data_IF_903088533731
#
_entry.id   IF_903088533731
#
_cell.length_a   1.000
_cell.length_b   1.000
_cell.length_c   1.000
_cell.angle_alpha   90.00
_cell.angle_beta   90.00
_cell.angle_gamma   90.00
#
_symmetry.space_group_name_H-M   'P 1'
#
loop_
_entity.id
_entity.type
_entity.pdbx_description
1 polymer ?
#
# COMPACT_ATOMS: atom_id res chain seq x y z
N UNK A 1 -17.18 -7.37 -21.01
CA UNK A 1 -16.50 -8.20 -21.92
C UNK A 1 -15.15 -7.76 -22.74
N UNK A 2 -14.03 -8.27 -22.40
CA UNK A 2 -12.92 -7.61 -23.45
C UNK A 2 -13.12 -8.19 -24.68
N UNK A 3 -12.94 -7.69 -25.77
CA UNK A 3 -13.67 -7.58 -26.97
C UNK A 3 -12.15 -8.34 -27.47
N UNK A 4 -11.12 -7.24 -27.77
CA UNK A 4 -9.63 -7.46 -28.15
C UNK A 4 -8.64 -7.48 -26.17
N UNK A 5 -7.63 -8.54 -27.26
CA UNK A 5 -6.09 -8.73 -26.21
C UNK A 5 -5.25 -8.16 -27.08
N UNK A 6 -4.18 -7.59 -26.88
CA UNK A 6 -2.76 -6.86 -27.36
C UNK A 6 -1.70 -7.23 -26.44
N UNK A 7 -0.72 -8.25 -26.79
CA UNK A 7 0.39 -8.36 -25.91
C UNK A 7 1.40 -7.34 -26.98
N UNK A 8 2.23 -7.49 -25.86
CA UNK A 8 3.87 -6.62 -26.81
C UNK A 8 4.28 -8.17 -27.27
N UNK A 9 4.34 -7.99 -28.21
CA UNK A 9 5.33 -9.21 -28.74
C UNK A 9 6.59 -9.57 -28.37
N UNK A 10 7.62 -8.88 -28.01
CA UNK A 10 8.70 -8.78 -27.71
C UNK A 10 9.00 -10.07 -26.23
N UNK A 11 7.56 -9.36 -25.51
CA UNK A 11 7.44 -9.97 -24.22
C UNK A 11 6.65 -11.70 -25.00
N UNK A 12 5.76 -12.02 -25.28
CA UNK A 12 5.29 -12.51 -25.87
C UNK A 12 6.32 -13.93 -26.47
N UNK A 13 7.11 -13.30 -27.31
CA UNK A 13 7.94 -14.51 -27.71
C UNK A 13 9.29 -14.96 -27.24
N UNK A 14 9.57 -13.91 -25.90
CA UNK A 14 10.38 -14.52 -24.96
C UNK A 14 9.64 -15.68 -24.03
N UNK A 15 8.50 -15.28 -23.67
CA UNK A 15 7.93 -16.17 -22.73
C UNK A 15 7.71 -17.41 -24.11
N UNK A 16 7.67 -17.29 -24.77
CA UNK A 16 7.26 -18.58 -25.87
C UNK A 16 8.57 -19.91 -26.19
N UNK A 17 9.77 -18.11 -26.31
CA UNK A 17 11.28 -19.41 -26.48
C UNK A 17 11.32 -19.64 -25.18
N UNK A 18 11.11 -19.52 -23.85
CA UNK A 18 11.76 -20.02 -22.73
C UNK A 18 10.95 -21.14 -21.99
N UNK A 19 9.59 -21.64 -22.66
CA UNK A 19 8.68 -22.39 -22.77
C UNK A 19 8.69 -23.76 -23.39
N UNK A 20 9.22 -23.04 -24.88
CA UNK A 20 9.82 -24.23 -25.81
C UNK A 20 10.97 -24.73 -25.65
N UNK A 21 12.02 -24.05 -24.83
CA UNK A 21 12.69 -24.60 -24.29
C UNK A 21 12.88 -25.36 -23.06
N UNK A 22 11.96 -25.67 -22.23
CA UNK A 22 11.78 -26.07 -20.84
C UNK A 22 11.31 -27.39 -21.24
N UNK A 23 12.05 -28.38 -20.27
CA UNK A 23 11.53 -30.02 -20.51
C UNK A 23 10.34 -29.84 -19.31
N UNK A 24 9.25 -28.76 -19.22
CA UNK A 24 8.68 -29.02 -18.24
C UNK A 24 7.25 -29.56 -19.07
N UNK A 25 6.60 -30.39 -18.61
CA UNK A 25 5.36 -31.32 -19.10
C UNK A 25 4.48 -30.13 -19.22
N UNK A 26 4.59 -29.84 -18.15
CA UNK A 26 3.15 -28.11 -17.84
C UNK A 26 3.50 -27.37 -17.06
N UNK A 27 3.47 -26.13 -17.45
CA UNK A 27 3.48 -24.43 -16.74
C UNK A 27 2.10 -23.62 -16.23
N UNK A 28 1.81 -23.24 -15.29
CA UNK A 28 0.78 -22.05 -14.75
C UNK A 28 2.02 -21.01 -14.48
N UNK A 29 1.35 -19.49 -14.60
CA UNK A 29 1.53 -18.54 -14.65
C UNK A 29 0.48 -17.53 -14.54
N UNK A 30 0.97 -16.41 -13.71
CA UNK A 30 0.17 -15.48 -14.08
C UNK A 30 0.45 -14.82 -15.27
N UNK A 31 -0.92 -13.71 -15.77
CA UNK A 31 -0.90 -12.70 -17.21
C UNK A 31 -0.64 -11.13 -16.29
N UNK A 32 0.10 -10.67 -16.36
CA UNK A 32 0.40 -9.12 -15.93
C UNK A 32 -0.31 -7.99 -17.25
N UNK A 33 -0.85 -7.29 -16.96
CA UNK A 33 -2.14 -6.67 -17.90
C UNK A 33 -2.36 -5.12 -17.47
N UNK A 34 -3.31 -4.56 -18.39
CA UNK A 34 -4.56 -3.98 -17.90
C UNK A 34 -5.48 -3.64 -18.86
N UNK A 35 -6.72 -3.95 -18.07
CA UNK A 35 -7.87 -4.14 -18.82
C UNK A 35 -8.44 -2.65 -18.88
N UNK A 36 -9.17 -2.14 -20.02
CA UNK A 36 -9.51 -0.81 -19.74
C UNK A 36 -10.73 -1.20 -20.55
N UNK A 37 -11.82 -0.68 -19.90
CA UNK A 37 -13.47 -0.83 -19.83
C UNK A 37 -13.80 0.24 -21.48
N UNK A 38 -13.33 1.38 -21.36
CA UNK A 38 -13.50 2.88 -21.78
C UNK A 38 -13.33 1.98 -23.73
N UNK A 39 -12.05 0.85 -23.73
CA UNK A 39 -11.74 0.43 -25.14
C UNK A 39 -11.89 -0.50 -25.20
N UNK A 40 -12.66 -1.22 -24.60
CA UNK A 40 -13.34 -3.06 -24.60
C UNK A 40 -11.98 -3.15 -25.09
N UNK A 41 -10.30 -3.44 -24.69
CA UNK A 41 -9.51 -3.96 -25.02
C UNK A 41 -8.47 -4.31 -23.67
N UNK A 42 -7.95 -5.48 -23.48
CA UNK A 42 -6.81 -5.52 -22.33
C UNK A 42 -5.49 -6.15 -23.26
N UNK A 43 -4.31 -4.94 -22.61
CA UNK A 43 -3.44 -5.17 -22.28
C UNK A 43 -2.19 -6.10 -21.89
N UNK A 44 -1.65 -7.14 -22.29
CA UNK A 44 -0.59 -8.04 -21.81
C UNK A 44 0.81 -7.32 -21.88
N UNK A 45 0.93 -7.15 -20.96
CA UNK A 45 2.41 -7.08 -20.63
C UNK A 45 3.33 -8.13 -20.39
N UNK A 46 3.52 -8.81 -19.58
CA UNK A 46 4.07 -10.16 -19.24
C UNK A 46 3.33 -11.19 -19.02
N UNK A 47 3.97 -12.49 -19.16
CA UNK A 47 3.57 -14.02 -18.74
C UNK A 47 4.60 -14.42 -17.93
N UNK A 48 4.32 -14.09 -16.24
CA UNK A 48 5.20 -14.35 -15.51
C UNK A 48 5.12 -16.21 -14.66
N UNK A 49 5.84 -16.83 -14.55
CA UNK A 49 5.28 -18.34 -14.06
C UNK A 49 5.29 -17.93 -12.28
N UNK A 50 4.35 -19.43 -12.22
CA UNK A 50 4.53 -19.13 -11.05
C UNK A 50 5.82 -20.29 -10.38
N UNK A 51 6.76 -19.75 -9.31
CA UNK A 51 7.60 -19.94 -8.63
C UNK A 51 7.32 -21.50 -8.19
N UNK A 52 8.08 -22.12 -8.04
CA UNK A 52 8.06 -23.70 -7.04
C UNK A 52 7.57 -23.16 -5.54
N UNK A 53 6.85 -24.41 -5.17
CA UNK A 53 6.39 -24.11 -3.86
C UNK A 53 7.23 -24.36 -2.59
N UNK A 54 7.40 -24.16 -1.48
CA UNK A 54 8.10 -24.75 -0.42
C UNK A 54 8.98 -25.65 -0.57
N UNK A 55 8.31 -26.83 -1.14
CA UNK A 55 8.49 -28.20 -1.47
C UNK A 55 9.50 -28.36 -2.42
N UNK A 56 9.88 -27.36 -3.06
CA UNK A 56 10.38 -27.52 -4.12
C UNK A 56 9.31 -28.10 -5.58
N UNK A 57 8.24 -28.00 -5.46
CA UNK A 57 7.50 -28.80 -6.31
C UNK A 57 7.17 -28.09 -7.08
N UNK A 58 6.76 -28.25 -8.86
CA UNK A 58 6.31 -27.54 -9.77
C UNK A 58 4.61 -26.93 -9.45
N UNK A 59 4.10 -25.68 -9.30
CA UNK A 59 2.83 -25.40 -8.84
C UNK A 59 1.76 -25.95 -9.93
N UNK A 60 2.31 -26.70 -11.50
CA UNK A 60 1.67 -27.28 -12.28
C UNK A 60 1.83 -28.58 -12.75
N UNK A 61 1.23 -29.72 -12.79
CA UNK A 61 2.24 -31.16 -13.18
C UNK A 61 1.05 -31.65 -13.83
N UNK A 62 1.69 -32.65 -14.44
CA UNK A 62 0.79 -33.50 -15.31
C UNK A 62 0.99 -34.68 -14.92
N UNK A 63 -0.87 -35.36 -14.12
CA UNK A 63 -0.51 -36.96 -13.90
C UNK A 63 -0.88 -37.99 -15.23
N UNK A 64 0.53 -38.26 -15.34
CA UNK A 64 0.53 -39.73 -15.87
C UNK A 64 -0.54 -40.87 -15.31
N UNK A 65 -1.20 -41.53 -16.40
CA UNK A 65 -1.65 -42.77 -15.48
C UNK A 65 -0.63 -43.97 -14.81
N UNK A 66 -0.84 -44.56 -13.41
CA UNK A 66 -0.29 -45.36 -13.50
C UNK A 66 0.03 -46.36 -13.92
N UNK A 67 0.99 -46.70 -14.68
CA UNK A 67 1.63 -47.74 -15.22
C UNK A 67 1.55 -49.17 -14.10
N UNK A 68 0.76 -49.64 -13.91
CA UNK A 68 0.71 -51.41 -12.76
C UNK A 68 1.42 -51.99 -13.22
N UNK A 69 2.69 -52.06 -12.70
CA UNK A 69 3.72 -53.07 -13.25
C UNK A 69 3.21 -54.78 -12.65
N UNK A 70 2.40 -55.01 -13.61
CA UNK A 70 1.88 -56.60 -13.70
C UNK A 70 2.57 -57.29 -15.05
N UNK A 71 3.30 -58.28 -14.86
CA UNK A 71 3.78 -59.36 -15.42
C UNK A 71 2.23 -60.27 -16.28
N UNK A 72 2.17 -60.57 -17.46
CA UNK A 72 2.19 -61.66 -18.19
C UNK A 72 0.80 -62.28 -18.11
N UNK A 73 -0.08 -62.56 -19.32
CA UNK A 73 -1.25 -62.86 -19.40
C UNK A 73 -1.94 -62.45 -20.75
N UNK A 74 -1.72 -63.19 -21.49
CA UNK A 74 -2.27 -63.61 -22.84
C UNK A 74 -3.51 -62.46 -23.33
N UNK A 75 -3.77 -62.01 -24.41
CA UNK A 75 -4.51 -61.57 -25.70
C UNK A 75 -6.29 -61.36 -25.27
N UNK A 76 -6.68 -59.86 -25.78
CA UNK A 76 -7.43 -59.71 -26.05
C UNK A 76 -7.62 -57.98 -26.95
N UNK A 77 -8.24 -57.77 -27.78
CA UNK A 77 -8.64 -56.76 -28.60
C UNK A 77 -8.29 -55.46 -28.37
N UNK A 78 -7.52 -54.59 -29.59
CA UNK A 78 -7.26 -53.24 -28.83
C UNK A 78 -8.82 -52.62 -28.91
N UNK A 79 -9.17 -51.97 -27.67
CA UNK A 79 -9.37 -50.98 -27.50
C UNK A 79 -8.49 -49.51 -27.19
N UNK A 80 -9.01 -48.37 -27.77
CA UNK A 80 -7.75 -47.51 -27.43
C UNK A 80 -8.19 -46.96 -26.67
N UNK A 81 -7.54 -47.01 -25.37
CA UNK A 81 -7.88 -45.93 -24.03
C UNK A 81 -7.49 -44.91 -24.18
N UNK A 82 -7.97 -43.72 -24.26
CA UNK A 82 -7.22 -42.51 -24.22
C UNK A 82 -6.68 -42.52 -23.11
N UNK A 83 -5.14 -42.25 -23.28
CA UNK A 83 -4.75 -42.06 -21.38
C UNK A 83 -4.98 -40.77 -21.08
N UNK A 84 -5.80 -40.54 -20.55
CA UNK A 84 -6.31 -39.13 -20.25
C UNK A 84 -5.71 -38.36 -19.06
N UNK A 85 -4.46 -37.84 -19.52
CA UNK A 85 -3.53 -36.74 -18.66
C UNK A 85 -4.17 -35.84 -18.47
N UNK A 86 -4.41 -35.48 -17.39
CA UNK A 86 -4.74 -34.31 -16.12
C UNK A 86 -4.01 -33.44 -15.63
N UNK A 87 -4.20 -32.17 -15.62
CA UNK A 87 -3.78 -31.61 -15.08
C UNK A 87 -3.95 -31.09 -13.34
N UNK A 88 -3.04 -31.11 -12.60
CA UNK A 88 -2.69 -30.91 -11.14
C UNK A 88 -2.57 -29.36 -11.30
N UNK A 89 -3.13 -28.41 -10.75
CA UNK A 89 -2.38 -26.85 -10.35
C UNK A 89 -2.69 -26.92 -8.65
N UNK A 90 -1.73 -26.33 -8.19
CA UNK A 90 -1.74 -25.95 -6.68
C UNK A 90 -2.74 -24.54 -6.68
N UNK A 91 -3.72 -24.61 -6.64
CA UNK A 91 -4.55 -23.38 -6.64
C UNK A 91 -4.39 -22.08 -5.57
N UNK A 92 -3.84 -22.94 -4.77
CA UNK A 92 -3.72 -22.33 -3.41
C UNK A 92 -2.52 -21.09 -3.56
N UNK A 93 -1.22 -22.20 -4.31
CA UNK A 93 0.18 -21.42 -4.03
C UNK A 93 -0.39 -20.29 -5.52
N UNK A 94 -0.92 -20.50 -6.77
CA UNK A 94 -1.54 -19.79 -7.51
C UNK A 94 -1.88 -18.71 -7.44
N UNK A 95 -2.83 -18.89 -6.08
CA UNK A 95 -3.35 -17.62 -5.76
C UNK A 95 -2.34 -17.20 -4.60
N UNK A 96 -1.66 -17.30 -4.09
CA UNK A 96 -0.57 -16.98 -2.95
C UNK A 96 0.57 -16.10 -3.94
N UNK A 97 0.84 -16.60 -4.73
CA UNK A 97 1.43 -16.12 -5.96
C UNK A 97 1.16 -14.64 -6.92
N UNK A 98 -0.40 -15.01 -7.11
CA UNK A 98 -1.11 -13.75 -7.57
C UNK A 98 -1.12 -12.62 -6.43
N UNK A 99 -1.56 -12.96 -5.09
CA UNK A 99 -1.33 -11.80 -3.89
C UNK A 99 -0.14 -11.07 -4.44
N UNK A 100 0.78 -12.04 -4.21
CA UNK A 100 1.92 -10.90 -4.11
C UNK A 100 2.76 -10.27 -5.20
N UNK A 101 2.14 -10.83 -6.01
CA UNK A 101 2.19 -10.20 -7.65
C UNK A 101 1.68 -8.91 -7.50
N UNK A 102 0.14 -9.24 -7.07
CA UNK A 102 -0.69 -7.84 -6.97
C UNK A 102 0.29 -6.53 -6.58
N UNK A 103 0.73 -7.07 -5.24
CA UNK A 103 0.57 -6.02 -4.63
C UNK A 103 2.05 -5.22 -5.33
N UNK A 104 2.81 -5.83 -5.57
CA UNK A 104 4.00 -5.16 -7.05
C UNK A 104 3.78 -4.61 -7.94
N UNK A 105 2.19 -4.39 -8.06
CA UNK A 105 2.07 -3.56 -9.18
C UNK A 105 1.53 -2.37 -8.93
N UNK A 106 2.31 -1.41 -10.08
CA UNK A 106 1.71 0.11 -10.11
C UNK A 106 0.54 0.35 -10.83
N UNK A 107 0.11 1.64 -10.77
CA UNK A 107 -1.26 2.09 -11.16
C UNK A 107 -1.85 1.76 -13.23
N UNK A 108 -2.72 1.34 -12.87
CA UNK A 108 -3.59 0.72 -13.33
C UNK A 108 -2.93 -1.09 -13.96
N UNK A 109 -1.70 -1.20 -14.09
CA UNK A 109 -1.40 -2.57 -13.76
C UNK A 109 -1.57 -3.39 -13.17
N UNK A 110 -2.06 -4.78 -13.25
CA UNK A 110 -3.13 -5.76 -12.55
C UNK A 110 -2.56 -6.98 -12.97
N UNK A 111 -2.72 -8.35 -12.48
CA UNK A 111 -2.94 -9.36 -12.50
C UNK A 111 -4.30 -9.96 -13.41
N UNK A 112 -4.50 -9.85 -14.79
CA UNK A 112 -5.56 -9.78 -15.07
C UNK A 112 -6.05 -11.15 -15.45
N UNK A 113 -4.90 -12.22 -15.18
CA UNK A 113 -5.58 -13.77 -15.39
C UNK A 113 -4.18 -14.54 -15.23
N UNK A 114 -4.61 -16.07 -15.68
CA UNK A 114 -3.37 -17.12 -15.61
C UNK A 114 -3.23 -17.35 -16.98
N UNK A 115 -2.00 -17.89 -16.98
CA UNK A 115 -1.81 -18.82 -18.22
C UNK A 115 -1.39 -20.16 -18.23
N UNK A 116 -1.45 -21.01 -18.97
CA UNK A 116 -1.09 -22.48 -18.55
C UNK A 116 -0.38 -22.63 -20.16
N UNK A 117 0.79 -23.39 -19.99
CA UNK A 117 1.42 -24.10 -21.05
C UNK A 117 1.15 -25.47 -20.56
N UNK A 118 0.81 -26.72 -21.33
CA UNK A 118 0.27 -27.97 -21.56
C UNK A 118 -0.28 -28.21 -23.14
N UNK A 119 -0.11 -29.70 -22.82
CA UNK A 119 -0.94 -30.60 -23.83
C UNK A 119 -2.35 -30.21 -23.78
N UNK A 120 -2.59 -30.35 -25.73
CA UNK A 120 -4.09 -29.83 -26.09
C UNK A 120 -5.43 -30.88 -25.29
N UNK A 121 -4.46 -32.22 -24.87
CA UNK A 121 -5.77 -33.30 -24.21
C UNK A 121 -5.63 -32.61 -22.72
N UNK A 122 -4.66 -32.27 -22.31
CA UNK A 122 -4.68 -31.84 -20.80
C UNK A 122 -5.03 -30.51 -20.27
N UNK A 123 -4.93 -29.87 -21.34
CA UNK A 123 -5.51 -28.69 -21.21
C UNK A 123 -7.73 -28.56 -21.16
N UNK A 124 -8.15 -29.18 -21.96
CA UNK A 124 -9.13 -30.03 -22.39
C UNK A 124 -9.86 -30.98 -20.87
N UNK A 125 -9.50 -31.67 -20.71
CA UNK A 125 -9.43 -32.40 -19.27
C UNK A 125 -9.76 -31.71 -18.09
N UNK A 126 -8.93 -30.54 -17.95
CA UNK A 126 -8.66 -29.87 -16.75
C UNK A 126 -9.60 -28.46 -16.67
N UNK A 127 -10.52 -27.88 -17.42
CA UNK A 127 -11.26 -26.86 -17.57
C UNK A 127 -11.73 -26.41 -15.79
N UNK A 128 -12.47 -27.22 -15.46
CA UNK A 128 -12.54 -27.26 -13.88
C UNK A 128 -11.36 -26.42 -12.63
N UNK A 129 -10.79 -27.47 -12.86
CA UNK A 129 -9.64 -27.23 -12.42
C UNK A 129 -8.78 -25.63 -12.73
N UNK A 130 -9.01 -25.09 -13.68
CA UNK A 130 -8.77 -23.72 -14.52
C UNK A 130 -9.45 -22.79 -13.77
N UNK A 131 -10.73 -22.90 -14.03
CA UNK A 131 -12.08 -22.25 -14.03
C UNK A 131 -11.48 -22.08 -11.69
N UNK A 132 -11.31 -23.08 -11.28
CA UNK A 132 -11.20 -22.83 -9.82
C UNK A 132 -9.79 -21.77 -9.54
N UNK A 133 -8.59 -22.03 -10.61
CA UNK A 133 -7.56 -21.30 -9.84
C UNK A 133 -7.50 -19.61 -10.71
N UNK A 134 -8.59 -19.77 -11.97
CA UNK A 134 -8.38 -18.60 -12.40
C UNK A 134 -9.42 -17.71 -11.20
N UNK A 135 -10.46 -18.04 -10.34
CA UNK A 135 -11.23 -17.70 -9.29
C UNK A 135 -10.43 -17.59 -8.13
N UNK A 136 -9.97 -18.59 -7.54
CA UNK A 136 -8.66 -17.83 -6.54
C UNK A 136 -7.69 -16.99 -6.53
N UNK A 137 -7.25 -16.64 -8.45
CA UNK A 137 -6.39 -15.33 -8.58
C UNK A 137 -7.40 -14.14 -8.49
N UNK A 138 -8.41 -14.38 -8.99
CA UNK A 138 -9.32 -13.40 -8.96
C UNK A 138 -9.38 -12.90 -7.77
N UNK A 139 -9.71 -13.26 -6.96
CA UNK A 139 -9.75 -13.11 -5.35
C UNK A 139 -9.10 -12.78 -4.79
N UNK A 140 -7.94 -13.24 -4.49
CA UNK A 140 -6.85 -12.85 -4.13
C UNK A 140 -5.90 -11.73 -4.80
N UNK A 141 -6.17 -11.23 -6.09
CA UNK A 141 -6.09 -10.32 -7.10
C UNK A 141 -6.66 -9.01 -6.19
N UNK A 142 -8.19 -8.85 -6.37
CA UNK A 142 -9.11 -8.53 -6.34
C UNK A 142 -8.92 -7.61 -5.22
N UNK A 143 -8.95 -6.05 -4.84
CA UNK A 143 -8.76 -5.63 -3.53
C UNK A 143 -10.13 -4.42 -3.61
N UNK A 144 -11.21 -4.66 -3.99
CA UNK A 144 -12.50 -3.95 -3.35
C UNK A 144 -13.88 -4.38 -3.63
N UNK A 145 -15.29 -4.15 -3.00
CA UNK A 145 -16.64 -4.45 -3.09
C UNK A 145 -16.96 -3.28 -3.50
N UNK A 146 -17.92 -3.06 -4.93
CA UNK A 146 -17.96 -1.37 -5.68
C UNK A 146 -19.33 -1.15 -4.64
N UNK A 147 -19.26 -0.17 -4.62
CA UNK A 147 -20.60 0.78 -4.59
C UNK A 147 -20.87 1.36 -2.96
N UNK A 148 -20.44 2.89 -3.19
CA UNK A 148 -21.77 3.74 -2.81
C UNK A 148 -21.35 5.36 -2.76
N UNK A 149 -21.98 6.07 -3.69
CA UNK A 149 -22.15 7.78 -3.38
C UNK A 149 -22.31 8.36 -2.61
N UNK A 150 -21.74 9.33 -2.60
CA UNK A 150 -21.66 11.08 -1.55
C UNK A 150 -20.42 11.98 -1.39
N UNK A 151 -20.67 13.31 -1.54
CA UNK A 151 -19.81 13.90 -1.82
C UNK A 151 -19.10 14.46 -0.78
N UNK A 152 -18.00 14.68 0.03
CA UNK A 152 -17.14 16.13 0.37
C UNK A 152 -15.49 16.02 0.12
N UNK A 153 -15.15 17.06 1.15
CA UNK A 153 -13.85 17.66 0.71
C UNK A 153 -12.69 17.44 1.93
N UNK A 154 -11.86 17.16 1.78
CA UNK A 154 -10.19 17.20 3.05
C UNK A 154 -8.99 16.85 2.13
N UNK A 155 -8.58 17.83 2.89
CA UNK A 155 -7.26 19.06 2.21
C UNK A 155 -5.70 17.84 2.36
N UNK A 156 -4.90 17.64 1.45
CA UNK A 156 -3.66 17.24 1.81
C UNK A 156 -2.69 18.39 2.26
N UNK A 157 -2.20 18.46 3.63
CA UNK A 157 -1.29 19.12 4.00
C UNK A 157 0.09 18.40 4.37
N UNK A 158 0.89 18.78 4.50
CA UNK A 158 2.35 18.13 5.39
C UNK A 158 1.98 17.87 7.45
N UNK A 159 0.39 18.63 7.27
CA UNK A 159 0.00 18.54 8.70
C UNK A 159 -0.28 16.69 9.44
N UNK A 160 0.20 16.62 10.59
CA UNK A 160 -0.07 15.23 10.93
C UNK A 160 -1.55 14.76 11.46
N UNK A 161 -2.13 13.86 10.12
CA UNK A 161 -3.41 13.02 10.51
C UNK A 161 -4.04 12.35 11.75
N UNK A 162 -4.57 12.68 12.59
CA UNK A 162 -5.16 12.56 13.84
C UNK A 162 -6.13 11.42 13.70
N UNK A 163 -6.75 10.31 14.33
CA UNK A 163 -7.72 9.66 14.30
C UNK A 163 -7.78 9.22 15.54
N UNK A 164 -9.36 9.70 16.51
CA UNK A 164 -9.59 9.39 17.42
C UNK A 164 -9.65 7.83 18.34
N UNK A 165 -9.12 7.57 18.82
CA UNK A 165 -9.34 6.29 19.12
C UNK A 165 -10.79 6.06 20.39
N UNK A 166 -11.77 5.52 20.01
CA UNK A 166 -12.89 5.66 20.79
C UNK A 166 -13.35 4.96 21.82
N UNK A 167 -14.33 4.82 23.35
CA UNK A 167 -14.48 3.51 23.66
C UNK A 167 -15.72 3.49 23.52
N UNK A 168 -15.20 2.29 22.87
CA UNK A 168 -16.37 0.98 22.32
C UNK A 168 -17.47 0.51 23.96
N UNK A 169 -18.72 0.70 23.95
CA UNK A 169 -19.61 -0.11 25.08
C UNK A 169 -19.52 -1.46 25.05
N UNK A 170 -18.97 -1.77 23.83
CA UNK A 170 -19.20 -3.65 23.30
C UNK A 170 -17.62 -4.30 23.82
N UNK A 171 -18.11 -5.79 24.05
CA UNK A 171 -17.21 -6.55 25.03
C UNK A 171 -15.92 -6.47 24.16
N UNK A 172 -15.81 -6.10 23.08
CA UNK A 172 -14.60 -6.35 22.30
C UNK A 172 -13.75 -5.26 22.37
N UNK A 173 -12.57 -5.39 22.73
CA UNK A 173 -11.57 -4.13 22.33
C UNK A 173 -10.92 -3.80 21.32
N UNK A 174 -11.00 -3.05 20.69
CA UNK A 174 -10.32 -2.37 19.74
C UNK A 174 -8.52 -2.75 19.85
N UNK A 175 -8.61 -3.37 18.51
CA UNK A 175 -6.55 -3.40 18.29
C UNK A 175 -6.08 -2.61 17.55
N UNK A 176 -4.74 -2.24 17.40
CA UNK A 176 -4.20 -1.59 16.63
C UNK A 176 -4.78 -1.58 15.36
N UNK A 177 -4.39 -2.57 15.06
CA UNK A 177 -5.03 -3.22 13.82
C UNK A 177 -6.44 -2.98 13.20
N UNK A 178 -7.10 -2.78 13.94
CA UNK A 178 -9.07 -2.11 13.63
C UNK A 178 -8.93 -1.03 13.40
N UNK A 179 -8.21 0.15 14.63
CA UNK A 179 -8.06 1.19 14.33
C UNK A 179 -7.20 1.87 12.69
N UNK A 180 -6.44 1.30 12.49
CA UNK A 180 -5.23 1.04 11.30
C UNK A 180 -6.59 0.95 10.30
N UNK A 181 -7.10 -0.40 10.31
CA UNK A 181 -8.14 -0.51 9.29
C UNK A 181 -9.35 0.68 8.95
N UNK A 182 -10.08 0.32 10.14
CA UNK A 182 -10.89 2.17 9.83
C UNK A 182 -9.97 3.40 9.37
N UNK A 183 -9.24 3.64 9.76
CA UNK A 183 -8.43 4.92 9.56
C UNK A 183 -8.29 4.67 7.95
N UNK A 184 -7.44 3.81 7.29
CA UNK A 184 -7.23 3.82 6.13
C UNK A 184 -8.74 3.48 5.25
N UNK A 185 -9.68 2.97 5.82
CA UNK A 185 -10.80 2.81 5.14
C UNK A 185 -11.49 4.19 4.85
N UNK A 186 -11.71 5.52 5.97
CA UNK A 186 -11.92 6.83 6.24
C UNK A 186 -10.85 7.23 4.83
N UNK A 187 -9.82 7.34 4.71
CA UNK A 187 -8.63 7.85 3.73
C UNK A 187 -9.39 7.28 2.25
N UNK A 188 -9.48 6.38 2.38
CA UNK A 188 -9.70 6.03 0.98
C UNK A 188 -11.16 5.95 -0.11
N UNK A 189 -12.26 7.00 0.89
CA UNK A 189 -13.63 7.26 0.82
C UNK A 189 -12.67 8.67 0.38
N UNK A 190 -11.90 9.38 1.27
CA UNK A 190 -11.39 10.78 0.86
C UNK A 190 -11.01 10.75 -0.80
N UNK A 191 -10.30 10.32 -1.14
CA UNK A 191 -9.10 9.73 -2.15
C UNK A 191 -9.89 9.81 -3.32
N UNK A 192 -10.91 8.70 -2.98
CA UNK A 192 -11.74 8.33 -4.15
C UNK A 192 -12.33 9.65 -4.75
N UNK A 193 -12.35 11.08 -3.84
CA UNK A 193 -12.84 11.97 -3.96
C UNK A 193 -12.31 13.14 -4.15
N UNK A 194 -10.70 12.62 -4.42
CA UNK A 194 -9.47 13.60 -4.78
C UNK A 194 -9.90 14.47 -6.06
N UNK A 195 -9.36 15.71 -6.36
CA UNK A 195 -9.17 16.23 -7.66
C UNK A 195 -7.99 16.11 -7.79
N UNK A 196 -7.64 15.92 -9.23
CA UNK A 196 -6.18 15.87 -9.49
C UNK A 196 -5.35 17.11 -10.18
N UNK A 197 -4.63 17.37 -9.76
CA UNK A 197 -3.77 18.44 -10.78
C UNK A 197 -2.50 17.97 -11.23
N UNK A 198 -2.18 18.09 -12.77
CA UNK A 198 -1.03 17.44 -13.38
C UNK A 198 -0.86 18.51 -14.11
N UNK A 199 1.02 18.48 -13.94
CA UNK A 199 1.85 19.98 -14.54
C UNK A 199 1.43 21.14 -13.65
N UNK A 200 0.73 21.22 -12.39
CA UNK A 200 0.20 22.27 -12.11
C UNK A 200 -1.65 22.97 -12.42
N UNK A 201 -1.90 21.91 -13.82
CA UNK A 201 -3.07 22.20 -13.96
C UNK A 201 -4.01 21.59 -13.71
N UNK A 202 -5.34 22.20 -13.37
CA UNK A 202 -6.43 21.22 -12.96
C UNK A 202 -7.27 20.49 -13.89
N UNK A 203 -7.47 19.02 -13.37
CA UNK A 203 -7.83 18.20 -14.35
C UNK A 203 -9.36 19.04 -14.19
N UNK A 204 -9.96 19.07 -15.25
CA UNK A 204 -11.59 19.70 -15.56
C UNK A 204 -12.76 18.45 -16.10
N UNK A 205 -11.70 18.52 -17.46
CA UNK A 205 -11.65 17.74 -18.48
C UNK A 205 -11.70 16.43 -18.82
N UNK A 206 -12.47 15.33 -19.22
CA UNK A 206 -11.87 14.12 -19.60
C UNK A 206 -11.42 14.07 -21.20
N UNK A 207 -10.07 14.81 -21.18
CA UNK A 207 -9.04 14.88 -22.43
C UNK A 207 -8.36 13.74 -22.57
N UNK A 208 -7.84 12.79 -23.41
CA UNK A 208 -6.81 11.96 -23.95
C UNK A 208 -5.16 12.87 -23.46
N UNK A 209 -4.46 12.37 -22.98
CA UNK A 209 -3.27 12.80 -22.60
C UNK A 209 -2.50 13.28 -24.08
N UNK A 210 -2.22 14.97 -24.24
CA UNK A 210 -1.62 15.19 -25.84
C UNK A 210 -0.18 15.21 -25.49
N UNK A 211 0.29 15.04 -24.15
CA UNK A 211 1.46 15.23 -24.21
C UNK A 211 2.60 14.07 -23.68
N UNK A 212 3.48 13.92 -24.16
CA UNK A 212 4.32 12.48 -23.68
C UNK A 212 5.60 12.92 -22.64
N UNK A 213 5.79 11.92 -22.05
CA UNK A 213 6.46 11.86 -20.75
C UNK A 213 6.37 11.59 -19.61
N UNK A 214 7.21 12.14 -18.52
CA UNK A 214 6.60 12.09 -17.09
C UNK A 214 5.71 13.18 -16.81
N UNK A 215 4.82 13.13 -16.24
CA UNK A 215 3.91 14.21 -15.66
C UNK A 215 3.45 14.03 -14.30
N UNK A 216 4.01 15.40 -13.89
CA UNK A 216 3.27 15.49 -11.97
C UNK A 216 2.15 15.24 -11.40
N UNK A 217 1.79 14.48 -10.87
CA UNK A 217 0.18 14.50 -10.58
C UNK A 217 0.19 14.55 -8.89
N UNK A 218 -0.47 15.68 -8.64
CA UNK A 218 -1.01 16.29 -7.04
C UNK A 218 -2.48 15.61 -6.72
N UNK A 219 -2.97 15.15 -6.10
CA UNK A 219 -3.94 14.79 -6.05
C UNK A 219 -4.48 16.01 -4.77
N UNK A 220 -5.44 16.56 -5.12
CA UNK A 220 -5.73 17.58 -4.25
C UNK A 220 -6.95 17.18 -3.29
N UNK A 221 -6.56 16.20 -1.93
CA UNK A 221 -7.78 15.96 -1.40
C UNK A 221 -8.44 17.67 -1.01
N UNK A 222 -9.79 17.87 -1.02
CA UNK A 222 -9.79 19.15 -0.89
C UNK A 222 -10.44 20.04 0.57
N UNK A 223 -10.14 21.08 1.16
CA UNK A 223 -10.19 22.10 2.98
C UNK A 223 -11.14 21.25 3.66
N UNK A 224 -11.18 20.00 4.82
CA UNK A 224 -11.66 19.94 5.75
C UNK A 224 -11.32 21.33 7.00
N UNK A 225 -12.63 21.10 7.61
CA UNK A 225 -12.11 22.10 9.19
C UNK A 225 -12.08 20.57 9.68
N UNK A 226 -11.04 21.13 10.91
CA UNK A 226 -10.85 19.83 12.01
C UNK A 226 -11.88 19.01 12.79
N UNK A 227 -12.50 18.08 12.37
CA UNK A 227 -13.62 17.25 12.44
C UNK A 227 -12.59 16.23 13.48
N UNK A 228 -11.35 16.18 13.55
CA UNK A 228 -10.57 15.22 14.52
C UNK A 228 -10.03 16.09 16.01
N UNK A 229 -9.71 17.37 15.75
CA UNK A 229 -9.76 18.47 16.74
C UNK A 229 -10.66 18.14 17.49
N UNK A 230 -12.17 18.59 17.23
CA UNK A 230 -13.02 18.42 18.28
C UNK A 230 -13.55 17.17 18.57
N UNK A 231 -12.93 15.73 18.83
CA UNK A 231 -13.11 14.91 18.68
C UNK A 231 -12.55 14.52 20.28
N UNK A 232 -11.17 15.40 19.65
CA UNK A 232 -10.42 15.42 21.21
C UNK A 232 -11.35 16.05 22.56
N UNK A 233 -11.64 16.69 22.21
CA UNK A 233 -12.58 17.00 23.17
C UNK A 233 -13.95 16.68 23.79
N UNK A 234 -14.33 15.43 23.27
CA UNK A 234 -15.60 14.16 23.67
C UNK A 234 -14.77 13.39 24.91
N UNK A 235 -15.68 13.14 25.65
CA UNK A 235 -15.94 12.41 26.70
C UNK A 235 -15.36 10.64 26.92
N UNK A 236 -15.27 10.31 25.09
CA UNK A 236 -15.82 9.11 25.06
C UNK A 236 -14.35 8.77 24.18
N UNK A 237 -13.12 9.59 24.17
CA UNK A 237 -11.89 9.38 23.39
C UNK A 237 -10.71 8.90 24.35
N UNK A 238 -10.23 8.05 24.17
CA UNK A 238 -9.44 7.16 25.29
C UNK A 238 -7.63 7.26 24.60
N UNK A 239 -7.67 7.99 23.53
CA UNK A 239 -6.44 7.54 22.46
C UNK A 239 -5.79 8.54 21.46
N UNK A 240 -5.20 8.68 20.44
CA UNK A 240 -5.37 9.22 19.12
C UNK A 240 -3.88 8.50 18.21
N UNK A 241 -4.27 8.01 17.28
CA UNK A 241 -3.27 7.74 16.32
C UNK A 241 -2.90 8.64 15.47
N UNK A 242 -2.02 8.72 14.80
CA UNK A 242 -1.16 9.57 14.34
C UNK A 242 -0.30 9.32 12.97
N UNK A 243 -1.16 9.52 11.78
CA UNK A 243 -0.43 9.09 10.52
C UNK A 243 0.58 10.18 9.94
N UNK A 244 1.69 10.19 9.33
CA UNK A 244 2.51 10.86 9.62
C UNK A 244 3.44 10.19 7.93
N UNK A 245 3.44 11.07 6.97
CA UNK A 245 4.51 10.36 5.72
C UNK A 245 3.85 11.03 4.45
N UNK A 246 4.75 10.82 3.39
CA UNK A 246 4.25 10.84 1.76
C UNK A 246 3.96 9.36 1.24
N UNK A 247 3.22 9.33 0.35
CA UNK A 247 2.95 8.18 -0.23
C UNK A 247 3.17 9.09 -1.64
N UNK A 248 3.54 7.76 -2.69
CA UNK A 248 4.07 7.93 -4.32
C UNK A 248 3.40 6.61 -5.26
N UNK A 249 2.63 7.03 -6.11
CA UNK A 249 2.48 6.31 -7.01
C UNK A 249 2.54 6.70 -8.05
N UNK A 250 2.89 5.50 -9.34
CA UNK A 250 3.00 6.12 -10.37
C UNK A 250 1.79 5.01 -11.40
N UNK A 251 1.26 5.76 -12.70
CA UNK A 251 0.45 5.31 -13.50
C UNK A 251 1.08 5.12 -14.72
N UNK A 252 0.78 4.52 -15.60
CA UNK A 252 1.27 4.27 -17.13
C UNK A 252 -0.64 4.55 -18.25
N UNK A 253 -0.26 5.67 -18.53
CA UNK A 253 -1.56 5.85 -19.77
C UNK A 253 -1.03 5.49 -21.09
N UNK A 254 -2.07 4.77 -21.87
CA UNK A 254 -1.54 5.12 -23.09
C UNK A 254 -2.48 6.58 -23.93
N UNK A 255 -1.96 6.62 -25.13
CA UNK A 255 -2.41 7.99 -26.04
C UNK A 255 -3.72 8.01 -26.31
N UNK A 256 -4.45 6.74 -25.96
CA UNK A 256 -5.76 6.78 -26.53
C UNK A 256 -6.64 6.70 -25.07
N UNK A 257 -6.25 6.30 -24.33
CA UNK A 257 -6.80 6.41 -22.71
C UNK A 257 -7.03 8.11 -22.37
N UNK A 258 -8.14 7.95 -21.45
CA UNK A 258 -8.23 9.29 -21.04
C UNK A 258 -7.75 9.67 -19.89
N UNK A 259 -7.20 11.19 -19.62
CA UNK A 259 -6.54 11.56 -18.14
C UNK A 259 -6.91 11.34 -16.98
N UNK A 260 -8.60 10.98 -17.06
CA UNK A 260 -9.09 10.33 -15.65
C UNK A 260 -9.29 9.17 -15.15
N UNK A 261 -8.20 8.17 -16.73
CA UNK A 261 -8.08 7.07 -16.23
C UNK A 261 -7.15 6.82 -15.52
N UNK A 262 -5.80 7.84 -15.59
CA UNK A 262 -4.69 7.81 -15.20
C UNK A 262 -5.00 8.15 -13.62
N UNK A 263 -5.58 8.79 -13.59
CA UNK A 263 -5.97 9.59 -12.34
C UNK A 263 -6.63 8.34 -11.25
N UNK A 264 -7.20 7.62 -12.08
CA UNK A 264 -8.38 6.67 -11.22
C UNK A 264 -7.28 5.73 -10.66
N UNK A 265 -6.58 5.20 -11.97
CA UNK A 265 -5.24 4.12 -11.62
C UNK A 265 -3.88 4.32 -10.40
N UNK A 266 -4.14 6.06 -10.20
CA UNK A 266 -3.01 6.37 -9.51
C UNK A 266 -3.78 6.62 -8.17
N UNK A 267 -5.24 6.88 -8.07
CA UNK A 267 -6.14 6.43 -6.35
C UNK A 267 -6.23 5.25 -6.33
N UNK A 268 -6.40 4.09 -6.88
CA UNK A 268 -6.37 2.27 -6.56
C UNK A 268 -5.35 2.08 -6.49
N UNK A 269 -3.96 2.50 -7.08
CA UNK A 269 -2.60 2.16 -6.33
C UNK A 269 -2.33 2.45 -5.25
N UNK A 270 -2.35 3.68 -4.51
CA UNK A 270 -2.45 4.32 -3.33
C UNK A 270 -3.34 3.33 -2.56
N UNK A 271 -4.18 2.98 -2.67
CA UNK A 271 -5.64 2.46 -1.83
C UNK A 271 -4.32 1.37 -1.82
N UNK A 272 -4.57 0.59 -2.65
CA UNK A 272 -3.83 -0.85 -2.63
C UNK A 272 -2.40 -0.60 -1.43
N UNK A 273 -1.52 0.51 -2.06
CA UNK A 273 -0.65 0.35 -1.37
C UNK A 273 -0.62 0.87 0.25
N UNK A 274 -1.72 1.43 0.55
CA UNK A 274 -1.86 1.87 1.63
C UNK A 274 -2.54 0.18 3.03
N UNK A 275 -3.30 -0.70 2.06
CA UNK A 275 -3.97 -1.75 2.47
C UNK A 275 -2.56 -3.02 2.42
N UNK A 276 -1.66 -2.50 1.12
CA UNK A 276 -0.44 -3.93 1.72
C UNK A 276 0.30 -3.84 2.55
N UNK A 277 0.71 -2.72 2.93
CA UNK A 277 1.27 -2.49 4.15
C UNK A 277 0.93 -2.21 5.00
N UNK A 278 -0.85 -2.43 5.53
CA UNK A 278 -1.59 -2.84 6.80
C UNK A 278 -1.33 -4.57 6.33
N UNK A 279 -1.47 -5.03 5.85
CA UNK A 279 -1.79 -6.53 5.24
C UNK A 279 -0.55 -7.29 5.69
N UNK A 280 0.48 -6.63 5.55
CA UNK A 280 1.94 -7.19 6.07
C UNK A 280 2.36 -7.23 7.76
N UNK A 281 1.86 -5.83 8.16
CA UNK A 281 2.11 -5.38 9.61
C UNK A 281 0.67 -6.57 10.28
N UNK A 282 -0.57 -7.01 9.61
CA UNK A 282 -1.11 -8.40 10.08
C UNK A 282 -0.58 -9.14 9.79
N UNK A 283 -0.02 -9.86 8.83
CA UNK A 283 0.60 -11.34 8.42
C UNK A 283 1.51 -11.23 9.39
N UNK A 284 2.77 -10.16 9.94
CA UNK A 284 4.04 -10.07 10.73
C UNK A 284 2.97 -10.67 12.30
N UNK A 285 1.80 -9.89 12.51
CA UNK A 285 1.46 -9.98 13.40
C UNK A 285 0.26 -11.41 14.39
N UNK A 286 0.27 -12.10 12.83
CA UNK A 286 -0.47 -13.68 13.10
C UNK A 286 0.77 -15.02 13.12
N UNK A 287 1.85 -14.24 12.86
CA UNK A 287 3.02 -14.91 13.00
C UNK A 287 3.30 -15.41 14.58
N UNK A 288 2.89 -16.97 14.70
CA UNK A 288 3.02 -17.00 16.46
C UNK A 288 4.40 -17.20 17.16
N UNK A 289 4.62 -16.25 17.99
CA UNK A 289 5.98 -16.11 18.33
C UNK A 289 6.74 -17.66 18.58
N UNK A 290 7.61 -18.36 18.01
CA UNK A 290 7.97 -19.46 18.56
C UNK A 290 8.70 -19.78 19.76
N UNK A 291 8.55 -20.97 20.40
CA UNK A 291 8.90 -21.22 21.95
C UNK A 291 10.08 -20.65 22.46
N UNK A 292 9.98 -19.36 23.19
CA UNK A 292 11.11 -18.86 23.56
C UNK A 292 11.60 -19.36 24.58
N UNK A 293 12.96 -19.68 24.05
CA UNK A 293 14.16 -20.32 25.14
C UNK A 293 14.53 -19.61 26.23
N UNK A 294 14.08 -20.24 27.14
CA UNK A 294 14.38 -19.76 28.39
C UNK A 294 15.61 -19.26 28.88
N UNK A 295 16.49 -18.56 28.41
CA UNK A 295 18.55 -18.38 28.78
C UNK A 295 18.03 -17.14 29.83
N UNK A 296 17.78 -17.38 30.71
CA UNK A 296 18.17 -16.97 31.76
C UNK A 296 18.95 -15.14 31.45
N UNK A 297 17.76 -14.15 31.78
CA UNK A 297 18.54 -13.35 31.98
C UNK A 297 17.71 -12.17 33.08
N UNK A 298 18.63 -11.99 34.45
CA UNK A 298 18.13 -11.28 35.53
C UNK A 298 17.64 -10.43 35.18
N UNK A 299 16.41 -10.05 36.35
CA UNK A 299 15.49 -8.81 37.07
C UNK A 299 16.17 -7.60 36.75
N UNK A 300 15.48 -6.81 35.60
CA UNK A 300 15.56 -4.95 35.40
C UNK A 300 14.33 -5.12 34.97
N UNK A 301 13.42 -3.76 35.34
CA UNK A 301 12.32 -3.41 35.24
C UNK A 301 12.19 -2.89 33.81
N UNK A 302 11.71 -4.04 32.85
CA UNK A 302 10.78 -3.83 32.00
C UNK A 302 10.04 -4.64 31.31
N UNK A 303 8.91 -4.58 31.89
CA UNK A 303 7.54 -5.55 31.73
C UNK A 303 6.96 -5.37 30.42
N UNK A 304 7.81 -4.99 29.38
CA UNK A 304 7.30 -4.87 27.60
C UNK A 304 7.70 -5.22 26.76
N UNK A 305 8.55 -6.56 27.03
CA UNK A 305 9.55 -7.34 26.44
C UNK A 305 7.86 -8.57 26.05
N UNK A 306 7.09 -8.70 24.59
CA UNK A 306 7.05 -9.83 24.24
C UNK A 306 6.16 -9.90 23.08
N UNK A 307 5.04 -8.89 22.76
CA UNK A 307 3.89 -8.23 21.89
C UNK A 307 4.70 -7.47 20.78
N UNK A 308 4.20 -7.91 19.38
CA UNK A 308 4.58 -6.93 18.54
C UNK A 308 3.94 -5.39 18.19
N UNK A 309 4.19 -4.89 18.14
CA UNK A 309 3.26 -3.22 18.20
C UNK A 309 1.80 -3.22 17.47
N UNK A 310 1.56 -4.20 16.57
CA UNK A 310 0.67 -4.22 15.84
C UNK A 310 -0.39 -5.02 16.57
N UNK A 311 -0.02 -6.14 17.97
CA UNK A 311 -0.54 -6.97 18.65
C UNK A 311 -1.28 -6.08 19.99
N UNK A 312 -0.57 -4.90 20.26
CA UNK A 312 -0.98 -3.81 21.37
C UNK A 312 -2.40 -3.88 21.75
N UNK A 313 -3.12 -3.79 22.96
CA UNK A 313 -4.05 -3.31 23.29
C UNK A 313 -4.46 -2.15 23.06
N UNK A 314 -4.95 -0.88 22.55
CA UNK A 314 -4.72 0.53 22.89
C UNK A 314 -4.86 1.33 24.57
N UNK A 315 -6.22 0.29 24.81
CA UNK A 315 -6.82 1.54 25.96
C UNK A 315 -5.61 0.98 27.48
N UNK A 316 -4.57 0.06 27.23
CA UNK A 316 -3.56 -0.32 27.93
C UNK A 316 -2.62 0.72 27.97
N UNK A 317 -2.22 1.39 26.95
CA UNK A 317 -0.75 2.12 26.42
C UNK A 317 -1.16 3.28 27.25
N UNK A 318 -0.21 3.37 28.25
CA UNK A 318 0.11 4.96 28.59
C UNK A 318 1.27 5.47 27.95
N UNK A 319 2.13 4.92 27.38
CA UNK A 319 3.37 5.74 26.63
C UNK A 319 2.95 6.05 24.96
N UNK A 320 3.48 6.41 24.00
CA UNK A 320 3.64 6.90 23.26
C UNK A 320 4.44 5.67 22.64
N UNK A 321 3.54 4.77 21.23
CA UNK A 321 3.96 4.22 20.80
C UNK A 321 4.30 4.62 19.22
N UNK A 322 4.97 4.31 18.21
CA UNK A 322 4.97 4.08 16.87
C UNK A 322 5.39 3.52 16.75
N UNK A 323 4.58 2.93 15.18
CA UNK A 323 5.14 1.92 14.28
C UNK A 323 5.44 2.20 12.99
N UNK A 324 6.50 1.91 12.31
CA UNK A 324 6.90 2.27 10.85
C UNK A 324 6.22 1.34 9.88
N UNK A 325 5.63 1.83 9.11
CA UNK A 325 4.68 1.10 7.89
C UNK A 325 6.22 0.71 6.88
N UNK A 326 5.87 -0.09 6.12
CA UNK A 326 6.78 -0.78 5.13
C UNK A 326 7.42 0.21 4.21
N UNK A 327 7.91 0.43 3.69
CA UNK A 327 8.88 1.25 2.78
C UNK A 327 8.36 1.16 1.21
N UNK A 328 7.80 1.87 0.42
CA UNK A 328 7.67 1.42 -0.90
C UNK A 328 8.74 1.48 -1.74
N UNK A 329 9.20 0.70 -2.61
CA UNK A 329 10.20 0.94 -3.38
C UNK A 329 9.99 0.66 -4.96
N UNK A 330 10.47 1.63 -6.19
CA UNK A 330 10.13 1.50 -7.09
C UNK A 330 11.07 0.77 -8.14
N UNK A 331 11.40 -0.35 -9.00
CA UNK A 331 12.18 -1.20 -10.03
C UNK A 331 12.00 -0.93 -10.71
N UNK A 332 13.08 -0.83 -11.68
CA UNK A 332 12.77 -0.96 -13.09
C UNK A 332 12.55 -2.44 -13.68
N UNK A 333 11.38 -2.16 -14.94
CA UNK A 333 11.21 -3.46 -14.87
C UNK A 333 10.81 -3.50 -17.12
N UNK A 334 9.81 -3.34 -17.39
CA UNK A 334 10.05 -3.18 -18.84
C UNK A 334 10.10 -1.43 -19.60
N UNK A 335 10.16 -1.41 -20.40
CA UNK A 335 10.70 -0.08 -21.42
C UNK A 335 10.12 0.97 -20.32
N UNK A 336 11.01 1.17 -19.56
CA UNK A 336 10.99 2.61 -18.63
C UNK A 336 9.35 2.73 -17.81
N UNK A 337 9.14 1.55 -17.37
CA UNK A 337 7.92 1.50 -16.33
C UNK A 337 8.46 0.76 -15.19
N UNK A 338 8.15 1.01 -14.04
CA UNK A 338 8.33 0.48 -12.73
C UNK A 338 7.24 -0.65 -12.29
N UNK A 339 7.80 -1.75 -11.61
CA UNK A 339 7.04 -2.30 -10.22
C UNK A 339 7.37 -1.60 -8.82
N UNK A 340 6.77 -2.07 -8.20
CA UNK A 340 6.94 -2.19 -6.82
C UNK A 340 7.14 -2.87 -6.10
N UNK A 341 7.92 -3.06 -4.73
CA UNK A 341 8.02 -3.82 -3.55
C UNK A 341 7.84 -2.97 -2.10
N UNK A 342 7.52 -3.52 -1.39
CA UNK A 342 7.50 -3.31 0.17
C UNK A 342 8.37 -3.40 1.05
N UNK A 343 9.54 -3.06 1.29
CA UNK A 343 10.87 -3.23 2.59
C UNK A 343 10.18 -2.75 3.78
N UNK A 344 10.42 -4.09 4.55
CA UNK A 344 10.05 -3.86 6.05
C UNK A 344 11.40 -2.86 6.42
N UNK A 345 11.09 -2.15 8.28
CA UNK A 345 12.27 -1.28 8.46
C UNK A 345 13.83 -1.48 8.26
N UNK A 346 14.06 -3.29 9.25
CA UNK A 346 15.53 -3.87 8.66
C UNK A 346 15.63 -4.48 7.83
N UNK A 347 15.19 -4.53 6.62
CA UNK A 347 15.03 -4.92 5.31
C UNK A 347 15.74 -3.90 4.33
N UNK A 348 16.66 -4.57 3.64
CA UNK A 348 17.81 -4.10 2.53
C UNK A 348 17.89 -3.98 1.03
N UNK A 349 18.23 -3.38 0.14
CA UNK A 349 18.01 -3.95 -0.93
C UNK A 349 18.41 -5.61 -1.67
N UNK A 350 19.20 -6.18 -1.03
CA UNK A 350 19.23 -7.32 -0.94
C UNK A 350 17.50 -8.29 -0.92
N UNK A 351 16.79 -8.52 -0.34
CA UNK A 351 15.58 -8.66 -0.06
C UNK A 351 14.77 -8.27 -1.78
N UNK A 352 14.79 -7.06 -1.79
CA UNK A 352 14.17 -6.54 -3.05
C UNK A 352 14.83 -7.52 -4.90
N UNK A 353 15.94 -7.42 -4.46
CA UNK A 353 16.46 -8.45 -5.49
C UNK A 353 15.81 -9.80 -5.51
N UNK A 354 16.13 -10.57 -4.57
CA UNK A 354 15.45 -12.03 -4.39
C UNK A 354 14.11 -11.62 -4.90
N UNK A 355 13.03 -11.34 -4.28
CA UNK A 355 11.57 -10.62 -4.81
C UNK A 355 11.59 -10.95 -5.94
N UNK A 356 12.06 -9.89 -6.78
CA UNK A 356 12.61 -9.54 -8.07
C UNK A 356 12.52 -10.79 -9.08
N UNK A 357 13.49 -11.37 -8.60
CA UNK A 357 13.96 -12.76 -9.21
C UNK A 357 13.00 -14.06 -9.15
N UNK A 358 12.21 -14.44 -7.58
CA UNK A 358 11.38 -15.12 -7.40
C UNK A 358 9.99 -14.94 -7.95
N UNK A 359 9.36 -13.93 -7.52
CA UNK A 359 8.07 -13.59 -7.66
C UNK A 359 7.64 -13.15 -9.25
N UNK A 360 8.67 -11.93 -10.01
CA UNK A 360 8.20 -11.81 -11.20
C UNK A 360 9.33 -12.31 -12.10
N UNK A 361 10.13 -13.43 -11.61
CA UNK A 361 10.94 -13.99 -12.65
C UNK A 361 12.08 -13.10 -13.60
N UNK A 362 12.26 -11.87 -13.29
CA UNK A 362 12.91 -10.79 -13.62
C UNK A 362 14.69 -11.19 -13.12
N UNK A 363 15.47 -10.61 -14.32
CA UNK A 363 16.50 -10.66 -14.10
C UNK A 363 16.78 -9.26 -12.55
N UNK A 364 17.61 -9.87 -11.40
CA UNK A 364 17.78 -8.81 -10.54
C UNK A 364 18.43 -7.35 -11.05
N UNK A 365 17.76 -6.42 -10.72
CA UNK A 365 18.25 -5.29 -11.28
C UNK A 365 19.72 -4.86 -10.37
N UNK A 366 20.66 -5.17 -11.92
CA UNK A 366 22.41 -4.36 -12.08
C UNK A 366 23.00 -3.24 -11.39
N UNK A 367 21.80 -2.10 -11.63
CA UNK A 367 22.44 -0.79 -11.34
C UNK A 367 21.09 -0.23 -9.90
N UNK A 368 21.30 -0.53 -9.09
CA UNK A 368 20.86 0.23 -7.54
C UNK A 368 20.45 1.83 -8.32
N UNK A 369 21.43 2.68 -8.78
CA UNK A 369 20.81 4.02 -8.80
C UNK A 369 19.58 4.42 -9.81
N UNK A 370 18.50 3.36 -10.35
CA UNK A 370 17.40 3.38 -11.06
C UNK A 370 16.17 2.90 -10.32
N UNK A 371 16.65 2.06 -9.14
CA UNK A 371 15.41 1.72 -8.23
C UNK A 371 15.40 3.20 -7.25
N UNK A 372 13.77 3.56 -7.13
CA UNK A 372 13.23 4.83 -6.48
C UNK A 372 13.03 4.37 -5.38
N UNK A 373 13.37 5.39 -4.34
CA UNK A 373 12.54 5.41 -2.55
C UNK A 373 12.15 6.69 -2.65
N UNK A 374 11.36 7.37 -3.59
CA UNK A 374 10.21 8.33 -3.38
C UNK A 374 9.50 8.95 -1.98
N UNK A 375 9.34 7.97 -1.28
CA UNK A 375 8.88 7.95 -0.12
C UNK A 375 10.05 8.84 1.28
N UNK A 376 9.98 9.97 1.80
CA UNK A 376 10.81 10.02 2.62
C UNK A 376 9.97 10.21 4.15
N UNK A 377 10.83 9.66 5.15
CA UNK A 377 10.14 9.67 6.57
C UNK A 377 9.88 11.10 7.27
N UNK A 378 8.70 10.84 7.73
CA UNK A 378 7.90 11.89 7.80
C UNK A 378 8.93 12.78 9.25
N UNK A 379 9.34 14.49 8.80
CA UNK A 379 9.71 14.63 9.95
C UNK A 379 9.35 14.56 11.34
N UNK A 380 9.56 14.07 12.51
CA UNK A 380 9.61 13.77 13.83
C UNK A 380 8.90 14.55 14.54
N UNK A 381 7.43 15.13 14.30
CA UNK A 381 6.94 16.22 14.88
C UNK A 381 6.60 15.98 16.09
N UNK A 382 7.35 16.35 17.23
CA UNK A 382 7.16 16.03 19.15
C UNK A 382 5.72 16.96 18.90
N UNK A 383 5.15 16.16 18.83
CA UNK A 383 3.03 16.65 19.61
C UNK A 383 3.20 16.40 20.86
N UNK A 384 2.61 16.87 22.05
CA UNK A 384 2.56 16.71 23.14
C UNK A 384 1.54 15.49 23.09
N UNK A 385 2.16 14.80 24.11
CA UNK A 385 1.23 13.32 24.30
C UNK A 385 -0.16 13.40 24.90
N UNK A 386 -1.15 12.73 24.36
CA UNK A 386 -2.48 12.80 24.36
C UNK A 386 -2.59 13.13 25.58
N UNK A 387 -2.09 12.45 26.62
CA UNK A 387 -2.55 12.80 28.27
C UNK A 387 -1.93 13.79 28.59
N UNK A 388 -0.95 14.34 28.59
CA UNK A 388 -0.60 15.94 28.38
C UNK A 388 -1.74 17.12 28.19
N UNK A 389 -2.43 16.79 26.89
CA UNK A 389 -3.47 17.28 26.77
C UNK A 389 -4.44 17.30 27.27
N UNK A 390 -5.30 16.17 27.71
CA UNK A 390 -6.74 15.29 28.11
C UNK A 390 -6.19 15.51 29.73
N UNK A 391 -5.47 15.71 30.65
CA UNK A 391 -5.22 15.66 31.69
C UNK A 391 -5.79 17.37 32.58
N UNK A 392 -6.60 17.54 33.24
CA UNK A 392 -6.94 18.65 33.64
C UNK A 392 -6.43 18.98 35.09
N UNK A 393 -5.00 20.05 34.68
CA UNK A 393 -4.70 20.34 36.06
C UNK A 393 -4.30 19.57 37.17
N UNK A 394 -3.35 18.67 37.60
CA UNK A 394 -3.36 17.98 38.64
C UNK A 394 -1.43 18.26 38.43
N UNK A 395 -1.16 19.02 39.00
CA UNK A 395 0.42 19.13 39.14
C UNK A 395 1.07 18.44 39.89
N UNK A 396 2.13 18.18 39.19
CA UNK A 396 3.34 17.55 40.05
C UNK A 396 4.62 17.67 38.86
N UNK A 397 5.37 18.69 39.45
CA UNK A 397 6.96 18.94 38.85
C UNK A 397 7.87 17.47 38.71
N UNK A 398 8.24 17.19 37.50
CA UNK A 398 9.57 16.86 37.24
C UNK A 398 10.28 17.19 36.23
N UNK A 399 11.30 17.83 36.64
CA UNK A 399 12.64 18.80 35.53
C UNK A 399 13.17 17.14 34.87
N UNK A 400 13.55 17.40 33.82
CA UNK A 400 14.39 17.39 33.20
C UNK A 400 14.62 18.16 31.87
N UNK A 401 16.13 17.96 32.14
CA UNK A 401 16.92 19.21 31.09
C UNK A 401 17.19 18.92 29.31
N UNK A 402 16.38 19.66 28.41
CA UNK A 402 16.54 19.63 27.12
C UNK A 402 18.47 20.51 26.73
N UNK A 403 19.10 19.65 26.96
CA UNK A 403 20.36 20.04 25.72
C UNK A 403 20.02 20.42 24.72
N UNK A 404 19.37 21.87 24.83
CA UNK A 404 19.68 22.64 22.63
C UNK A 404 20.94 22.94 22.71
N UNK A 405 21.86 22.31 21.90
CA UNK A 405 22.79 22.88 21.20
C UNK A 405 23.23 24.48 20.97
N UNK A 406 23.56 25.45 21.38
CA UNK A 406 23.24 26.53 20.84
C UNK A 406 24.87 26.80 20.11
N UNK A 407 24.47 27.28 19.05
CA UNK A 407 25.53 28.11 18.54
C UNK A 407 26.11 29.44 18.72
N UNK A 408 27.28 29.46 19.08
CA UNK A 408 27.67 30.80 19.55
C UNK A 408 27.48 31.81 19.05
N UNK A 409 27.30 33.23 19.26
CA UNK A 409 27.47 34.78 18.90
C UNK A 409 27.10 35.20 20.19
N UNK A 410 27.98 35.71 20.94
CA UNK A 410 28.85 36.88 21.68
C UNK A 410 27.77 38.11 21.70
N UNK A 411 27.24 39.16 22.71
CA UNK A 411 27.40 40.25 22.61
C UNK A 411 26.11 40.07 24.12
N UNK A 412 27.15 41.25 25.12
CA UNK A 412 25.98 41.71 26.22
C UNK A 412 25.36 42.43 26.19
N UNK A 413 24.10 42.71 27.44
CA UNK A 413 23.78 43.51 27.98
C UNK A 413 22.09 43.49 29.03
N UNK A 414 22.77 43.34 30.25
CA UNK A 414 21.44 43.94 31.10
C UNK A 414 20.23 43.66 30.97
N UNK A 415 20.18 42.60 31.99
CA UNK A 415 18.38 42.40 32.77
C UNK A 415 17.56 44.07 32.82
N UNK A 416 16.62 43.52 32.12
CA UNK A 416 15.04 44.33 32.52
C UNK A 416 14.07 43.61 32.25
N UNK A 417 13.35 43.69 33.50
CA UNK A 417 11.99 42.99 33.35
C UNK A 417 10.95 43.68 32.37
N UNK A 418 10.43 43.20 31.54
CA UNK A 418 9.43 43.67 30.60
C UNK A 418 8.15 42.67 30.93
N UNK A 419 7.09 43.35 31.43
CA UNK A 419 5.85 42.92 31.27
C UNK A 419 5.12 42.83 30.19
N UNK A 420 4.36 41.80 29.67
CA UNK A 420 3.36 42.14 28.34
C UNK A 420 2.30 42.44 28.67
N UNK A 421 2.25 43.91 28.27
CA UNK A 421 0.97 44.59 28.18
C UNK A 421 0.78 45.93 27.20
N UNK A 422 2.23 46.37 27.21
CA UNK A 422 2.49 48.18 26.83
C UNK A 422 2.06 47.90 25.55
N UNK A 423 2.66 47.07 24.66
CA UNK A 423 2.72 46.69 22.93
C UNK A 423 1.53 46.00 22.46
N UNK A 424 0.38 45.41 23.24
CA UNK A 424 -0.96 45.08 23.21
C UNK A 424 -2.15 46.16 22.95
N UNK A 425 -1.56 47.01 24.25
CA UNK A 425 -2.16 48.22 24.50
C UNK A 425 -2.51 49.20 23.33
N UNK A 426 -0.71 49.50 23.08
CA UNK A 426 -0.29 50.17 21.92
C UNK A 426 -1.22 50.04 20.68
N UNK A 427 -1.81 48.33 20.19
CA UNK A 427 -1.88 47.97 18.88
C UNK A 427 -3.82 48.15 19.31
N UNK A 428 -4.00 48.25 20.08
CA UNK A 428 -5.80 48.26 20.34
C UNK A 428 -6.01 50.00 20.38
N UNK A 429 -5.07 50.92 20.61
CA UNK A 429 -5.48 52.20 20.67
C UNK A 429 -4.88 53.06 18.82
N UNK A 430 -3.79 51.82 18.19
CA UNK A 430 -3.76 52.28 16.75
C UNK A 430 -5.03 52.30 16.52
N UNK A 431 -5.37 50.96 16.47
CA UNK A 431 -6.55 50.16 15.68
C UNK A 431 -7.85 51.21 16.20
N UNK A 432 -8.35 51.38 17.71
CA UNK A 432 -9.28 52.52 17.57
C UNK A 432 -9.39 53.77 16.80
N UNK A 433 -8.13 54.41 17.05
CA UNK A 433 -7.95 55.73 16.13
C UNK A 433 -7.94 55.40 14.33
N UNK A 434 -7.64 54.71 14.05
CA UNK A 434 -7.51 54.10 12.59
C UNK A 434 -8.93 54.23 11.86
N UNK A 435 -10.05 53.39 13.20
CA UNK A 435 -11.54 53.36 13.13
C UNK A 435 -11.92 54.75 13.48
N UNK A 436 -11.83 55.69 14.24
CA UNK A 436 -12.18 56.82 14.53
C UNK A 436 -11.77 58.21 12.96
N UNK A 437 -10.84 57.88 12.40
CA UNK A 437 -10.45 58.88 11.53
C UNK A 437 -10.73 58.22 9.87
N UNK A 438 -11.08 56.41 10.00
CA UNK A 438 -12.06 56.49 8.91
C UNK A 438 -13.63 57.05 9.13
N UNK A 439 -14.34 56.92 10.40
CA UNK A 439 -15.10 57.42 10.03
C UNK A 439 -15.75 58.67 10.49
N UNK A 440 -14.78 59.89 10.43
CA UNK A 440 -14.16 61.60 9.89
C UNK A 440 -14.54 61.06 8.61
N UNK A 441 -13.82 60.48 7.96
CA UNK A 441 -13.83 60.75 6.52
C UNK A 441 -14.50 60.06 5.86
N UNK A 442 -15.61 59.48 6.39
CA UNK A 442 -16.86 58.72 6.27
C UNK A 442 -18.07 59.78 5.75
N UNK A 443 -18.26 60.22 6.86
CA UNK A 443 -18.79 61.67 7.70
C UNK A 443 -19.23 62.50 6.92
N UNK A 444 -17.45 62.93 6.00
CA UNK A 444 -17.38 63.94 4.98
C UNK A 444 -17.18 63.92 3.74
N UNK A 445 -18.07 62.82 3.57
CA UNK A 445 -18.14 62.92 1.84
C UNK A 445 -19.82 62.50 1.83
#
# INVERSE_FOLDING_TARGET
MVKAVVGEESQLQLAEDRLSRSSEPAQVGLVIGKLNSALDRGFVFDLVPTPQNDAGQPACSVLEPAKDNKKKGSKSKSQTSDSSSNLVIDKDWVAEHARQVSRMMVGGIKVVGIYVWASEAAFKNSTMVLCQTVKGVAEAASTLEDDLDVRLLIHICYSPRRLPIYQEKTSKSETLVDVLCNGISNYVKELQGAKAVIDGNLVVNDEACTTEGLHEVELLLPFMKDMYIEACSQKDVVGVVNFTGSLCSFSFLNSKEPISQAVADIKDDIIRSLRSRLDIICDEADEDPGPIDNGIKEAGNDLASEKPVSQLVLHSLRKTCNLSLPRRVFVPWLAGTYICDYLQPPETLEVLKDHCVELMSMEAPNDASKILEPEEEAIRVSTRSFWDVVIPYCSTSSSTQEKNIEITGKENSQKTSKSPSLYFVAAVIILLLSVLVGFVFVRKS
#
